data_IF_616907657634
#
_entry.id   IF_616907657634
#
_cell.length_a   1.000
_cell.length_b   1.000
_cell.length_c   1.000
_cell.angle_alpha   90.00
_cell.angle_beta   90.00
_cell.angle_gamma   90.00
#
_symmetry.space_group_name_H-M   'P 1'
#
loop_
_entity.id
_entity.type
_entity.pdbx_description
1 polymer ?
#
# COMPACT_ATOMS: atom_id res chain seq x y z
N UNK A 1 10.24 14.74 10.81
CA UNK A 1 10.53 13.58 9.77
C UNK A 1 10.01 13.97 8.73
N UNK A 2 10.19 13.16 7.40
CA UNK A 2 9.95 13.72 6.05
C UNK A 2 8.18 13.05 5.85
N UNK A 3 7.55 12.89 6.33
CA UNK A 3 6.40 12.57 6.16
C UNK A 3 5.61 13.27 5.37
N UNK A 4 5.00 12.86 4.37
CA UNK A 4 4.19 13.98 3.68
C UNK A 4 4.46 14.56 2.29
N UNK A 5 6.01 13.83 2.33
CA UNK A 5 6.96 14.78 1.14
C UNK A 5 6.56 13.67 -0.19
N UNK A 6 6.33 12.46 0.29
CA UNK A 6 6.07 11.64 -0.90
C UNK A 6 4.88 11.67 -1.47
N UNK A 7 3.67 11.91 -0.85
CA UNK A 7 2.51 12.12 -1.41
C UNK A 7 2.40 13.63 -2.00
N UNK A 8 2.78 14.85 -1.49
CA UNK A 8 2.61 15.89 -2.02
C UNK A 8 3.41 16.44 -3.16
N UNK A 9 4.90 15.58 -3.38
CA UNK A 9 5.69 16.03 -4.26
C UNK A 9 5.88 14.33 -5.08
N UNK A 10 4.76 13.51 -5.02
CA UNK A 10 5.18 12.67 -5.91
C UNK A 10 6.03 11.39 -5.96
N UNK A 11 6.45 11.23 -4.17
CA UNK A 11 7.83 10.45 -4.33
C UNK A 11 7.58 8.67 -4.45
N UNK A 12 6.23 8.57 -4.37
CA UNK A 12 5.94 7.14 -4.41
C UNK A 12 5.97 6.88 -5.99
N UNK A 13 5.89 4.59 -6.14
CA UNK A 13 6.01 4.64 -7.40
C UNK A 13 4.67 4.09 -8.10
N UNK A 14 3.85 4.27 -6.66
CA UNK A 14 2.37 4.76 -7.56
C UNK A 14 1.86 5.46 -8.87
N UNK A 15 2.35 6.94 -8.23
CA UNK A 15 2.26 8.06 -9.34
C UNK A 15 3.31 7.53 -10.31
N UNK A 16 4.47 7.20 -10.55
CA UNK A 16 5.03 7.00 -11.66
C UNK A 16 4.72 5.58 -12.86
N UNK A 17 3.86 4.67 -11.97
CA UNK A 17 3.02 3.68 -12.41
C UNK A 17 2.04 4.05 -13.24
N UNK A 18 0.84 4.83 -12.49
CA UNK A 18 0.10 5.28 -13.04
C UNK A 18 -0.05 6.30 -14.45
N UNK A 19 1.08 7.32 -14.29
CA UNK A 19 1.36 8.19 -15.61
C UNK A 19 2.05 7.15 -16.38
N UNK A 20 2.59 5.66 -16.26
CA UNK A 20 3.53 4.52 -17.48
C UNK A 20 1.94 4.11 -17.92
N UNK A 21 1.25 3.82 -16.91
CA UNK A 21 -0.16 2.63 -17.42
C UNK A 21 -1.12 3.65 -18.28
N UNK A 22 -1.17 5.09 -18.17
CA UNK A 22 -1.90 6.03 -18.87
C UNK A 22 -1.62 6.59 -20.11
N UNK A 23 0.00 6.65 -19.91
CA UNK A 23 0.89 6.53 -21.36
C UNK A 23 0.78 5.00 -22.38
N UNK A 24 0.82 4.15 -21.59
CA UNK A 24 0.78 3.08 -22.03
C UNK A 24 -0.76 2.59 -23.10
N UNK A 25 -2.06 3.09 -22.10
CA UNK A 25 -3.37 2.88 -22.58
C UNK A 25 -3.55 3.70 -23.87
N UNK A 26 -2.69 4.64 -24.26
CA UNK A 26 -2.87 5.18 -25.72
C UNK A 26 -2.77 4.37 -26.53
N UNK A 27 -1.92 3.19 -26.53
CA UNK A 27 -1.36 2.27 -28.11
C UNK A 27 -1.28 0.73 -26.57
N UNK A 28 -2.47 -0.02 -26.41
CA UNK A 28 -2.26 -1.25 -25.51
C UNK A 28 -1.95 -2.26 -26.41
N UNK A 29 -1.45 -2.32 -27.22
CA UNK A 29 -0.61 -3.08 -28.06
C UNK A 29 0.80 -3.08 -27.88
N UNK A 30 1.05 -2.18 -27.82
CA UNK A 30 2.81 -2.02 -28.05
C UNK A 30 3.50 -2.70 -26.49
N UNK A 31 4.52 -3.33 -27.65
CA UNK A 31 5.48 -4.02 -26.61
C UNK A 31 6.40 -3.10 -25.77
N UNK A 32 6.50 -1.92 -26.44
CA UNK A 32 7.62 -0.87 -25.49
C UNK A 32 7.21 -0.07 -24.29
N UNK A 33 6.02 0.05 -24.69
CA UNK A 33 5.32 0.86 -23.34
C UNK A 33 5.59 0.78 -22.07
N UNK A 34 5.35 -1.14 -22.13
CA UNK A 34 4.98 -1.31 -20.29
C UNK A 34 6.64 -1.08 -19.90
N UNK A 35 7.54 -1.59 -21.16
CA UNK A 35 9.04 -1.34 -20.29
C UNK A 35 9.43 -0.64 -19.85
N UNK A 36 8.86 0.37 -19.68
CA UNK A 36 9.13 1.50 -19.00
C UNK A 36 8.84 1.40 -17.63
N UNK A 37 8.43 0.30 -17.07
CA UNK A 37 7.39 0.07 -15.44
C UNK A 37 8.98 -0.77 -14.97
N UNK A 38 10.10 -1.01 -15.96
CA UNK A 38 11.41 -1.81 -15.48
C UNK A 38 12.27 -0.89 -14.70
N UNK A 39 11.73 0.29 -14.94
CA UNK A 39 12.50 1.48 -14.27
C UNK A 39 12.48 1.84 -13.18
N UNK A 40 11.10 1.80 -12.69
CA UNK A 40 10.29 1.95 -11.66
C UNK A 40 10.50 1.14 -10.16
N UNK A 41 10.28 -0.48 -11.16
CA UNK A 41 10.55 -1.59 -9.86
C UNK A 41 12.37 -2.01 -10.38
N UNK A 42 13.28 -1.54 -10.07
CA UNK A 42 14.62 -1.97 -10.51
C UNK A 42 15.00 -3.07 -9.31
N UNK A 43 14.18 -3.18 -7.84
CA UNK A 43 14.84 -3.89 -6.80
C UNK A 43 14.28 -5.42 -7.00
N UNK A 44 13.08 -5.43 -7.63
CA UNK A 44 12.55 -6.32 -8.15
C UNK A 44 12.55 -7.27 -9.09
N UNK A 45 13.48 -8.64 -8.83
CA UNK A 45 13.84 -9.59 -9.65
C UNK A 45 12.97 -10.29 -10.65
N UNK A 46 11.87 -10.21 -10.29
CA UNK A 46 10.94 -10.81 -11.52
C UNK A 46 10.54 -10.29 -12.54
N UNK A 47 10.17 -8.68 -11.88
CA UNK A 47 9.74 -7.36 -13.00
C UNK A 47 10.97 -7.24 -13.69
N UNK A 48 12.18 -7.12 -13.33
CA UNK A 48 13.89 -6.66 -14.17
C UNK A 48 13.69 -7.18 -15.13
N UNK A 49 13.30 -8.45 -15.27
CA UNK A 49 13.54 -9.81 -16.40
C UNK A 49 12.93 -9.91 -17.03
N UNK A 50 11.60 -9.32 -16.54
CA UNK A 50 9.87 -9.43 -17.02
C UNK A 50 9.83 -9.45 -18.97
N UNK A 51 9.21 -10.12 -19.28
CA UNK A 51 8.79 -9.73 -20.64
C UNK A 51 7.72 -8.85 -20.93
N UNK A 52 7.26 -8.45 -21.96
CA UNK A 52 5.80 -7.50 -22.36
C UNK A 52 4.91 -8.08 -21.91
N UNK A 53 4.84 -9.65 -22.11
CA UNK A 53 3.80 -10.04 -22.26
C UNK A 53 3.57 -10.29 -20.21
N UNK A 54 4.62 -10.69 -19.55
CA UNK A 54 4.38 -10.58 -18.25
C UNK A 54 4.04 -9.38 -17.22
N UNK A 55 4.43 -8.28 -18.22
CA UNK A 55 4.58 -6.87 -17.61
C UNK A 55 2.73 -6.40 -17.80
N UNK A 56 2.46 -7.21 -18.86
CA UNK A 56 0.91 -6.97 -19.20
C UNK A 56 0.15 -7.82 -18.65
N UNK A 57 0.28 -9.07 -18.00
CA UNK A 57 -0.37 -9.64 -16.56
C UNK A 57 -0.63 -8.96 -15.68
N UNK A 58 0.79 -8.36 -15.11
CA UNK A 58 1.05 -8.03 -14.30
C UNK A 58 0.32 -6.23 -13.97
N UNK A 59 0.37 -5.76 -14.94
CA UNK A 59 0.26 -4.52 -14.86
C UNK A 59 -1.03 -3.94 -15.39
N UNK A 60 -2.09 -4.72 -16.72
CA UNK A 60 -2.76 -4.25 -17.67
C UNK A 60 -3.98 -4.44 -17.19
N UNK A 61 -4.09 -4.69 -15.88
CA UNK A 61 -5.31 -4.84 -15.34
C UNK A 61 -6.15 -3.16 -15.84
N UNK A 62 -7.06 -3.10 -15.93
CA UNK A 62 -8.35 -2.00 -16.67
C UNK A 62 -7.28 -0.51 -17.09
N UNK A 63 -5.80 -1.46 -17.59
CA UNK A 63 -5.37 -0.26 -18.59
C UNK A 63 -5.74 1.19 -19.49
N UNK A 64 -7.28 0.60 -19.89
CA UNK A 64 -7.64 1.56 -21.09
C UNK A 64 -9.02 1.80 -20.42
N UNK A 65 -9.06 2.04 -18.75
CA UNK A 65 -10.12 2.59 -18.49
C UNK A 65 -9.32 4.12 -17.47
N UNK A 66 -8.92 4.40 -18.37
CA UNK A 66 -7.66 6.36 -17.81
C UNK A 66 -9.31 6.68 -17.09
N UNK A 67 -10.43 7.71 -17.66
CA UNK A 67 -11.44 7.56 -17.12
C UNK A 67 -12.01 7.79 -15.88
N UNK A 68 -11.37 6.66 -15.18
CA UNK A 68 -11.93 6.61 -13.92
C UNK A 68 -11.16 6.88 -13.03
N UNK A 69 -12.09 7.45 -12.34
CA UNK A 69 -11.35 8.93 -11.17
C UNK A 69 -10.31 7.79 -10.41
N UNK A 70 -10.35 6.67 -10.11
CA UNK A 70 -9.38 5.69 -8.86
C UNK A 70 -8.79 5.10 -9.53
N UNK A 71 -8.76 5.07 -11.51
CA UNK A 71 -7.93 4.32 -11.89
C UNK A 71 -6.21 4.14 -11.47
N UNK A 72 -5.39 5.08 -11.00
CA UNK A 72 -4.13 5.08 -10.40
C UNK A 72 -4.19 4.37 -9.09
N UNK A 73 -4.97 3.83 -8.12
CA UNK A 73 -5.01 2.73 -7.77
C UNK A 73 -5.69 1.32 -7.84
N UNK A 74 -6.89 1.43 -8.60
CA UNK A 74 -7.38 0.33 -8.84
C UNK A 74 -6.69 -1.04 -9.29
N UNK A 75 -5.27 -1.11 -9.60
CA UNK A 75 -4.45 -2.28 -9.88
C UNK A 75 -4.16 -2.79 -8.02
N UNK A 76 -3.58 -1.38 -7.67
CA UNK A 76 -3.08 -2.04 -6.19
C UNK A 76 -4.44 -2.32 -5.07
N UNK A 77 -5.65 -2.10 -5.23
CA UNK A 77 -6.68 -2.52 -4.88
C UNK A 77 -7.34 -3.73 -5.43
N UNK A 78 -7.04 -3.92 -6.35
CA UNK A 78 -7.60 -5.55 -6.54
C UNK A 78 -6.31 -6.06 -6.73
N UNK A 79 -5.11 -5.84 -6.44
CA UNK A 79 -4.08 -6.91 -5.21
C UNK A 79 -4.28 -7.21 -3.78
N UNK A 80 -4.97 -6.33 -3.37
CA UNK A 80 -5.20 -6.42 -1.91
C UNK A 80 -6.84 -6.81 -1.29
N UNK A 81 -7.16 -6.84 -2.82
CA UNK A 81 -9.48 -7.66 -2.71
C UNK A 81 -8.34 -9.44 -2.39
N UNK A 82 -7.50 -9.65 -3.05
CA UNK A 82 -7.75 -11.32 -2.96
C UNK A 82 -7.74 -11.77 -1.45
N UNK A 83 -7.28 -11.01 -0.43
CA UNK A 83 -7.67 -11.09 1.03
C UNK A 83 -8.88 -11.64 1.30
N UNK A 84 -9.96 -11.16 0.81
CA UNK A 84 -11.40 -12.01 0.98
C UNK A 84 -11.52 -12.85 1.18
N UNK A 85 -10.79 -14.12 0.01
CA UNK A 85 -10.52 -15.10 -0.39
C UNK A 85 -10.58 -15.72 0.83
N UNK A 86 -9.69 -15.64 1.85
CA UNK A 86 -9.77 -16.02 3.41
C UNK A 86 -10.22 -16.00 4.27
N UNK A 87 -11.49 -14.72 4.16
CA UNK A 87 -12.26 -14.43 4.87
C UNK A 87 -13.34 -15.96 5.53
N UNK A 88 -14.39 -15.99 6.61
CA UNK A 88 -15.03 -16.79 6.93
C UNK A 88 -16.62 -16.57 6.16
N UNK A 89 -17.23 -17.71 6.16
CA UNK A 89 -18.19 -17.51 5.35
C UNK A 89 -19.39 -16.33 5.92
N UNK A 90 -19.25 -16.25 7.16
CA UNK A 90 -19.50 -15.28 8.34
C UNK A 90 -19.94 -13.98 7.49
N UNK A 91 -18.05 -13.84 7.58
CA UNK A 91 -17.98 -12.32 7.06
C UNK A 91 -18.31 -12.20 5.49
N UNK A 92 -17.66 -13.07 4.87
CA UNK A 92 -18.10 -12.57 3.31
C UNK A 92 -19.56 -12.57 3.22
N UNK A 93 -20.79 -12.94 4.19
CA UNK A 93 -22.65 -12.82 4.04
C UNK A 93 -22.42 -11.29 4.44
N UNK A 94 -21.60 -11.27 5.65
CA UNK A 94 -22.03 -9.88 6.14
C UNK A 94 -21.67 -8.66 5.42
N UNK A 95 -20.10 -8.54 4.87
CA UNK A 95 -20.57 -7.79 3.42
C UNK A 95 -20.68 -7.64 2.24
N UNK A 96 -21.54 -8.73 2.13
CA UNK A 96 -22.37 -8.86 0.79
C UNK A 96 -23.48 -7.83 0.41
N UNK A 97 -22.82 -7.37 -0.99
CA UNK A 97 -23.56 -6.49 -1.39
C UNK A 97 -22.46 -4.79 -0.91
N UNK A 98 -21.68 -4.80 -0.33
CA UNK A 98 -20.52 -3.83 -0.06
C UNK A 98 -19.75 -3.86 -1.15
N UNK A 99 -19.39 -2.32 -1.87
CA UNK A 99 -18.46 -2.00 -2.80
C UNK A 99 -17.40 -0.85 -2.26
N UNK A 100 -16.60 -0.86 -1.48
CA UNK A 100 -15.78 0.20 -0.99
C UNK A 100 -15.23 1.20 -1.97
N UNK A 101 -15.87 1.01 -3.17
CA UNK A 101 -14.83 1.79 -4.25
C UNK A 101 -15.89 2.88 -4.70
N UNK A 102 -17.18 2.03 -4.93
CA UNK A 102 -18.46 2.73 -4.93
C UNK A 102 -18.61 4.19 -3.67
N UNK A 103 -18.11 3.57 -2.33
CA UNK A 103 -18.89 4.26 -1.37
C UNK A 103 -17.63 5.21 -1.54
N UNK A 104 -16.27 4.90 -1.86
CA UNK A 104 -15.34 6.10 -1.76
C UNK A 104 -15.33 7.35 -3.35
N UNK A 105 -16.06 6.48 -4.36
CA UNK A 105 -16.46 7.33 -5.38
C UNK A 105 -17.52 8.52 -4.80
N UNK A 106 -18.30 7.64 -4.04
CA UNK A 106 -19.38 8.81 -3.75
C UNK A 106 -18.97 10.03 -2.44
N UNK A 107 -17.41 9.62 -2.17
CA UNK A 107 -16.89 10.68 -1.20
C UNK A 107 -15.69 11.91 -1.82
N UNK A 108 -15.69 11.74 -3.25
CA UNK A 108 -14.41 12.24 -4.38
C UNK A 108 -15.17 13.89 -4.20
N UNK A 109 -14.13 15.10 -4.39
CA UNK A 109 -14.38 16.36 -4.31
C UNK A 109 -14.94 16.62 -4.96
N UNK A 110 -16.12 17.70 -5.06
CA UNK A 110 -16.57 18.47 -6.34
C UNK A 110 -15.10 18.81 -7.49
N UNK A 111 -15.51 18.73 -8.61
CA UNK A 111 -14.44 18.51 -9.66
C UNK A 111 -13.12 17.88 -9.44
N UNK A 112 -13.19 17.02 -8.49
CA UNK A 112 -12.10 15.86 -9.03
C UNK A 112 -11.85 14.89 -10.20
N UNK A 113 -13.17 15.16 -10.95
CA UNK A 113 -12.80 14.23 -12.46
C UNK A 113 -12.31 15.47 -13.37
N UNK A 114 -12.43 16.32 -13.61
CA UNK A 114 -11.49 17.43 -14.11
C UNK A 114 -9.98 17.65 -13.78
N UNK A 115 -9.53 16.68 -12.46
CA UNK A 115 -7.92 17.00 -12.26
C UNK A 115 -7.43 15.95 -12.57
N UNK A 116 -5.95 16.54 -12.82
CA UNK A 116 -4.67 15.22 -13.61
C UNK A 116 -5.01 14.35 -13.03
N UNK A 117 -4.26 13.16 -13.92
CA UNK A 117 -4.27 12.06 -13.16
C UNK A 117 -3.17 11.98 -11.67
N UNK A 118 -2.06 12.59 -12.14
CA UNK A 118 -1.50 12.64 -10.66
C UNK A 118 -1.89 13.30 -9.44
N UNK A 119 -2.04 14.10 -9.72
CA UNK A 119 -3.83 15.23 -8.50
C UNK A 119 -4.44 14.01 -8.14
N UNK A 120 -5.02 13.61 -8.84
CA UNK A 120 -6.04 12.57 -8.71
C UNK A 120 -5.60 11.49 -7.69
N UNK A 121 -4.33 10.77 -7.76
CA UNK A 121 -3.80 9.55 -7.25
C UNK A 121 -2.49 10.16 -5.97
N UNK A 122 -2.57 11.54 -5.79
CA UNK A 122 -2.07 12.43 -4.54
C UNK A 122 -2.84 12.51 -3.91
N UNK A 123 -4.27 12.93 -4.37
CA UNK A 123 -5.54 13.26 -3.31
C UNK A 123 -5.58 11.79 -2.61
N UNK A 124 -5.82 10.41 -3.66
CA UNK A 124 -6.11 9.06 -2.87
C UNK A 124 -5.52 8.78 -1.89
N UNK A 125 -3.91 9.23 -2.12
CA UNK A 125 -2.99 8.20 -1.42
C UNK A 125 -2.85 9.01 0.04
N UNK A 126 -3.21 10.71 0.14
CA UNK A 126 -3.16 11.66 1.19
C UNK A 126 -4.46 11.21 2.08
N UNK A 127 -5.64 11.10 1.18
CA UNK A 127 -6.59 10.87 1.93
C UNK A 127 -7.22 9.29 2.43
N UNK A 128 -7.20 8.06 1.67
CA UNK A 128 -6.47 6.90 2.05
C UNK A 128 -5.85 6.46 3.04
N UNK A 129 -4.55 6.24 1.99
CA UNK A 129 -3.07 5.22 2.87
C UNK A 129 -2.49 6.54 3.83
N UNK A 130 -2.55 7.76 3.94
CA UNK A 130 -1.80 8.00 4.65
C UNK A 130 -2.66 8.90 5.24
N UNK A 131 -3.66 9.31 5.82
CA UNK A 131 -4.53 9.56 7.07
C UNK A 131 -4.70 8.31 7.90
N UNK A 132 -5.49 7.54 6.97
CA UNK A 132 -6.07 6.08 7.40
C UNK A 132 -4.62 5.05 8.04
N UNK A 133 -2.99 4.86 7.64
CA UNK A 133 -2.45 4.20 7.95
C UNK A 133 -1.65 4.67 8.44
N UNK A 134 -0.38 5.15 7.55
CA UNK A 134 0.84 5.95 7.91
C UNK A 134 1.08 6.81 9.14
N UNK A 135 -0.19 8.06 9.36
CA UNK A 135 -0.01 9.15 10.16
C UNK A 135 -0.63 8.30 11.08
N UNK A 136 -1.79 7.33 11.33
CA UNK A 136 -2.93 6.75 12.65
C UNK A 136 -1.50 5.57 12.99
N UNK A 137 -1.37 4.61 12.54
CA UNK A 137 -1.12 3.53 12.72
C UNK A 137 0.83 3.27 12.70
N UNK A 138 1.32 4.33 11.88
CA UNK A 138 2.82 3.88 11.88
C UNK A 138 3.72 5.23 12.85
N UNK A 139 2.79 6.60 12.81
CA UNK A 139 3.42 7.71 13.02
C UNK A 139 3.02 8.12 14.77
N UNK A 140 1.30 8.22 14.69
CA UNK A 140 0.81 8.81 15.58
C UNK A 140 0.45 7.51 16.95
N UNK A 141 0.40 6.47 16.77
CA UNK A 141 0.13 5.90 17.72
C UNK A 141 1.68 5.12 18.01
N UNK A 142 2.46 5.31 17.58
CA UNK A 142 3.94 4.71 17.91
C UNK A 142 4.74 5.50 18.46
N UNK A 143 4.79 7.02 17.76
CA UNK A 143 4.99 7.60 18.55
C UNK A 143 4.41 8.19 20.18
N UNK A 144 3.36 8.26 19.99
CA UNK A 144 2.90 8.55 21.60
C UNK A 144 3.01 7.35 22.27
N UNK A 145 3.00 6.05 22.43
CA UNK A 145 2.98 4.93 22.86
C UNK A 145 4.57 4.86 23.06
N UNK A 146 5.65 5.77 22.91
CA UNK A 146 7.20 6.13 23.49
C UNK A 146 7.03 6.85 23.75
N UNK A 147 6.19 8.20 23.96
CA UNK A 147 6.21 9.06 24.42
C UNK A 147 7.49 10.19 23.51
N UNK A 148 7.00 10.02 22.45
CA UNK A 148 7.53 11.11 20.98
C UNK A 148 7.22 11.50 20.36
N UNK A 149 7.33 13.04 20.28
CA UNK A 149 6.73 13.80 19.49
C UNK A 149 7.21 14.06 17.86
N UNK A 150 6.08 13.72 17.38
CA UNK A 150 6.38 13.83 15.62
C UNK A 150 6.36 15.26 15.15
N UNK A 151 7.00 15.74 14.38
CA UNK A 151 7.15 17.13 13.44
C UNK A 151 7.18 16.76 12.13
N UNK A 152 6.27 17.40 11.50
CA UNK A 152 5.97 17.01 9.80
C UNK A 152 5.92 18.31 9.31
N UNK A 153 7.14 18.76 8.77
CA UNK A 153 7.07 20.28 8.17
C UNK A 153 6.74 19.91 6.50
N UNK A 154 6.44 19.03 5.75
CA UNK A 154 5.54 18.72 4.90
C UNK A 154 4.47 18.71 4.48
N UNK A 155 3.67 18.46 6.19
CA UNK A 155 2.31 18.67 6.20
C UNK A 155 1.26 19.80 6.90
N UNK A 156 2.06 20.81 6.93
CA UNK A 156 2.02 22.20 7.63
C UNK A 156 1.31 22.28 5.94
N UNK A 157 0.17 23.08 6.19
CA UNK A 157 -1.23 23.00 5.71
C UNK A 157 -0.70 24.27 4.15
N UNK A 158 0.14 25.28 4.50
CA UNK A 158 0.51 26.01 3.80
C UNK A 158 1.57 25.17 2.75
N UNK A 159 2.40 24.50 3.03
CA UNK A 159 3.24 23.60 2.23
C UNK A 159 2.74 22.75 1.16
N UNK A 160 1.53 21.75 1.90
CA UNK A 160 0.72 21.31 0.81
C UNK A 160 0.04 22.24 0.36
N UNK A 161 -0.87 23.19 0.43
CA UNK A 161 -1.41 24.06 -0.46
C UNK A 161 -0.54 24.58 -1.47
N UNK A 162 0.85 24.87 -1.47
CA UNK A 162 1.43 25.43 -2.25
C UNK A 162 1.59 24.57 -3.27
N UNK A 163 2.44 23.39 -2.85
CA UNK A 163 2.85 21.74 -3.00
C UNK A 163 1.48 21.48 -4.37
N UNK A 164 0.25 21.65 -3.88
CA UNK A 164 -1.20 21.63 -4.61
C UNK A 164 -1.20 22.39 -6.18
N UNK A 165 -0.83 23.54 -5.84
CA UNK A 165 -1.06 24.41 -6.71
C UNK A 165 0.24 24.35 -8.29
N UNK A 166 1.28 23.46 -7.60
CA UNK A 166 2.37 23.11 -8.20
C UNK A 166 2.00 22.49 -9.83
N UNK A 167 2.20 23.16 -11.33
CA UNK A 167 2.47 21.87 -12.10
C UNK A 167 3.25 20.86 -12.39
N UNK A 168 1.94 19.66 -12.42
CA UNK A 168 2.74 18.13 -12.18
C UNK A 168 4.18 17.81 -12.64
N UNK A 169 4.71 18.27 -13.66
CA UNK A 169 6.24 18.34 -14.24
C UNK A 169 7.12 18.76 -13.21
N UNK A 170 6.21 19.58 -12.40
CA UNK A 170 7.43 20.08 -10.79
C UNK A 170 7.31 18.99 -9.75
N UNK A 171 6.65 18.16 -9.69
CA UNK A 171 6.28 17.01 -8.92
C UNK A 171 6.97 16.20 -9.11
N UNK A 172 6.32 15.63 -10.48
CA UNK A 172 6.93 14.21 -11.27
C UNK A 172 7.18 14.44 -12.74
N UNK A 173 8.73 14.47 -13.19
CA UNK A 173 9.13 15.03 -14.58
C UNK A 173 9.76 13.48 -15.06
N UNK A 174 8.39 12.83 -15.56
CA UNK A 174 8.72 11.62 -16.61
C UNK A 174 8.73 10.42 -15.55
N UNK A 175 10.07 10.18 -15.33
CA UNK A 175 10.03 8.80 -14.17
C UNK A 175 10.70 9.40 -13.10
N UNK A 176 11.12 10.68 -12.78
CA UNK A 176 11.80 11.43 -11.71
C UNK A 176 11.33 12.16 -10.69
N UNK A 177 11.47 11.35 -9.99
CA UNK A 177 9.89 11.65 -8.55
C UNK A 177 10.66 13.00 -8.01
N UNK A 178 9.80 13.90 -6.82
CA UNK A 178 10.29 14.82 -5.90
C UNK A 178 10.92 15.97 -7.14
N UNK A 179 10.73 16.17 -8.14
CA UNK A 179 11.46 16.67 -9.28
C UNK A 179 12.50 18.02 -8.53
N UNK A 180 11.28 18.88 -8.10
CA UNK A 180 11.67 20.33 -8.22
C UNK A 180 12.31 20.19 -6.62
N UNK A 181 12.03 19.08 -5.59
CA UNK A 181 12.63 18.86 -3.92
C UNK A 181 14.18 18.88 -4.49
N UNK A 182 14.52 17.82 -5.10
CA UNK A 182 15.87 17.57 -5.72
C UNK A 182 16.40 18.53 -6.38
N UNK A 183 15.66 19.21 -7.52
CA UNK A 183 16.58 20.45 -7.87
C UNK A 183 16.76 21.72 -6.92
N UNK A 184 16.34 21.84 -6.10
CA UNK A 184 16.10 22.41 -4.82
C UNK A 184 17.22 22.22 -3.85
N UNK A 185 17.54 21.06 -3.42
CA UNK A 185 18.35 20.31 -2.82
C UNK A 185 19.97 19.87 -3.60
N UNK A 186 20.27 20.53 -4.72
CA UNK A 186 21.39 20.42 -5.72
C UNK A 186 22.81 20.97 -5.44
N UNK A 187 23.02 20.72 -5.33
CA UNK A 187 24.55 21.53 -4.40
C UNK A 187 24.65 22.04 -2.89
N UNK A 188 23.71 21.51 -2.28
CA UNK A 188 23.15 21.97 -0.82
C UNK A 188 23.57 20.59 0.17
N UNK A 189 23.02 19.42 -0.42
CA UNK A 189 23.24 17.88 0.51
C UNK A 189 24.02 17.52 -0.55
N UNK A 190 24.86 16.03 -0.22
CA UNK A 190 25.43 15.20 -1.35
C UNK A 190 24.38 15.08 -2.96
N UNK A 191 25.44 14.60 -3.65
CA UNK A 191 24.70 14.25 -4.83
C UNK A 191 24.28 12.59 -4.59
N UNK A 192 24.85 11.75 -4.15
CA UNK A 192 24.48 10.49 -3.56
C UNK A 192 23.14 10.41 -2.80
N UNK A 193 22.74 11.26 -2.73
CA UNK A 193 21.17 11.44 -1.68
C UNK A 193 19.95 11.89 -2.91
N UNK A 194 20.90 13.23 -3.35
CA UNK A 194 19.48 13.61 -4.10
C UNK A 194 19.01 12.58 -5.38
N UNK A 195 20.05 12.04 -5.58
CA UNK A 195 20.28 11.24 -7.21
C UNK A 195 19.57 9.84 -6.51
N UNK A 196 19.68 9.13 -5.47
CA UNK A 196 18.91 7.76 -4.57
C UNK A 196 17.58 8.22 -5.21
N UNK A 197 17.03 6.70 -5.58
CA UNK A 197 15.79 6.49 -5.90
C UNK A 197 15.31 5.88 -4.82
N UNK A 198 13.47 6.43 -4.61
CA UNK A 198 12.77 5.91 -3.87
C UNK A 198 13.01 4.61 -3.33
N UNK A 199 12.92 3.82 -2.56
CA UNK A 199 13.15 2.67 -2.45
C UNK A 199 12.07 1.75 -0.80
N UNK A 200 11.25 1.76 -1.10
CA UNK A 200 10.04 1.33 0.13
C UNK A 200 10.60 0.71 0.75
N UNK A 201 10.25 0.69 2.47
CA UNK A 201 10.53 0.10 2.95
C UNK A 201 10.06 -1.96 3.41
N UNK A 202 10.43 -2.74 3.06
CA UNK A 202 10.30 -4.54 3.09
C UNK A 202 10.58 -5.02 4.08
N UNK A 203 9.39 -5.33 5.08
CA UNK A 203 9.70 -5.95 6.33
C UNK A 203 9.87 -7.32 5.58
N UNK A 204 10.53 -8.40 6.79
CA UNK A 204 10.97 -9.83 5.87
C UNK A 204 9.55 -10.93 6.80
N UNK A 205 8.45 -10.47 6.06
CA UNK A 205 7.26 -10.93 7.15
C UNK A 205 7.77 -12.59 7.29
N UNK A 206 7.34 -12.97 6.08
CA UNK A 206 7.22 -14.85 6.80
C UNK A 206 8.93 -14.92 7.24
N UNK A 207 9.65 -14.68 6.83
CA UNK A 207 11.45 -15.10 7.44
C UNK A 207 11.04 -14.65 9.03
N UNK A 208 10.43 -13.75 9.31
CA UNK A 208 9.90 -13.36 10.92
C UNK A 208 8.90 -14.37 11.87
N UNK A 209 7.79 -14.21 11.41
CA UNK A 209 6.59 -15.03 12.19
C UNK A 209 6.80 -16.16 11.66
N UNK A 210 6.97 -17.26 10.82
CA UNK A 210 7.63 -18.30 10.84
C UNK A 210 8.51 -19.35 11.17
N UNK A 211 9.78 -18.26 11.13
CA UNK A 211 10.82 -18.36 12.30
C UNK A 211 10.77 -19.60 13.14
N UNK A 212 11.89 -20.32 13.26
CA UNK A 212 12.01 -21.26 14.44
C UNK A 212 12.09 -20.94 15.81
N UNK A 213 12.32 -19.43 15.95
CA UNK A 213 12.50 -18.58 16.87
C UNK A 213 11.86 -17.14 17.01
N UNK A 214 10.18 -17.56 16.38
CA UNK A 214 9.98 -17.09 16.32
C UNK A 214 9.24 -16.43 17.77
N UNK A 215 8.08 -15.38 17.70
CA UNK A 215 7.84 -15.05 19.27
C UNK A 215 6.54 -15.86 19.32
N UNK A 216 6.63 -16.08 20.96
CA UNK A 216 5.14 -17.43 21.16
C UNK A 216 3.97 -17.07 20.59
N UNK A 217 3.68 -15.74 20.93
CA UNK A 217 2.13 -15.10 20.58
C UNK A 217 1.78 -15.22 18.65
N UNK A 218 2.83 -15.80 18.29
CA UNK A 218 2.42 -15.89 17.20
C UNK A 218 1.85 -16.92 16.17
N UNK A 219 2.29 -18.02 17.41
CA UNK A 219 1.51 -19.34 17.18
C UNK A 219 0.37 -19.76 18.32
N UNK A 220 -0.28 -18.64 19.06
CA UNK A 220 -1.35 -18.47 19.39
C UNK A 220 -2.41 -17.95 18.00
N UNK A 221 -1.83 -16.81 17.88
CA UNK A 221 -2.67 -15.91 16.92
C UNK A 221 -3.05 -16.88 15.67
N UNK A 222 -2.02 -17.50 15.22
CA UNK A 222 -2.02 -18.91 14.00
C UNK A 222 -2.76 -20.06 14.36
N UNK A 223 -3.04 -20.68 15.50
CA UNK A 223 -4.05 -21.34 15.99
C UNK A 223 -5.17 -21.65 15.53
N UNK A 224 -5.85 -23.09 15.18
CA UNK A 224 -6.83 -23.37 14.41
C UNK A 224 -8.09 -22.35 15.68
N UNK A 225 -7.49 -22.57 16.90
CA UNK A 225 -8.87 -22.17 18.04
C UNK A 225 -8.54 -20.70 18.21
N UNK A 226 -8.03 -19.84 18.12
CA UNK A 226 -8.13 -18.17 17.41
C UNK A 226 -8.51 -17.59 16.50
N UNK A 227 -8.43 -18.71 15.58
CA UNK A 227 -9.28 -18.31 14.13
C UNK A 227 -10.65 -18.36 14.29
N UNK A 228 -10.94 -19.91 14.53
CA UNK A 228 -12.67 -20.32 15.06
C UNK A 228 -12.62 -18.89 15.73
N UNK A 229 -12.22 -18.77 16.95
CA UNK A 229 -13.10 -17.95 18.16
C UNK A 229 -13.06 -16.31 17.58
N UNK A 230 -12.17 -15.83 16.96
CA UNK A 230 -12.44 -14.70 16.36
C UNK A 230 -13.21 -14.67 14.90
N UNK A 231 -13.37 -15.58 14.00
CA UNK A 231 -14.54 -15.87 13.10
C UNK A 231 -14.29 -14.69 12.37
N UNK A 232 -13.30 -14.38 11.91
CA UNK A 232 -13.14 -13.39 10.57
C UNK A 232 -12.17 -14.30 9.33
N UNK A 233 -11.92 -15.17 9.91
CA UNK A 233 -11.09 -16.01 8.57
C UNK A 233 -11.55 -17.18 8.55
N UNK A 234 -11.31 -18.03 7.36
CA UNK A 234 -11.22 -19.23 7.35
C UNK A 234 -10.32 -20.12 7.72
N UNK A 235 -10.34 -21.37 8.74
CA UNK A 235 -9.53 -21.96 9.10
C UNK A 235 -8.43 -23.10 8.22
N UNK A 236 -9.80 -23.48 7.70
CA UNK A 236 -8.76 -24.27 6.18
C UNK A 236 -8.39 -23.48 5.47
N UNK A 237 -8.77 -22.21 5.01
CA UNK A 237 -7.82 -21.20 4.11
C UNK A 237 -7.05 -21.05 4.53
N UNK A 238 -6.47 -20.63 5.95
CA UNK A 238 -5.36 -19.91 6.64
C UNK A 238 -4.66 -21.07 6.96
N UNK A 239 -4.69 -22.20 6.85
CA UNK A 239 -3.88 -23.64 7.18
C UNK A 239 -3.98 -23.54 6.14
N UNK A 240 -4.54 -24.23 4.73
CA UNK A 240 -3.46 -24.18 3.66
C UNK A 240 -2.93 -23.39 3.33
N UNK A 241 -2.58 -21.85 3.30
CA UNK A 241 -1.49 -20.67 3.27
C UNK A 241 -0.36 -21.08 4.27
N UNK A 242 -0.47 -21.47 5.51
CA UNK A 242 0.43 -21.38 5.96
C UNK A 242 1.10 -22.95 5.36
N UNK A 243 1.03 -24.04 4.92
CA UNK A 243 1.05 -25.09 4.66
C UNK A 243 1.74 -24.60 3.29
N UNK A 244 1.61 -23.77 2.39
CA UNK A 244 2.03 -23.41 0.88
C UNK A 244 3.30 -22.25 1.43
N UNK A 245 3.48 -21.75 1.85
CA UNK A 245 4.42 -21.02 2.81
C UNK A 245 5.50 -21.87 3.12
N UNK A 246 5.17 -22.60 4.32
CA UNK A 246 6.14 -23.63 4.55
C UNK A 246 7.05 -24.44 3.58
N UNK A 247 6.19 -24.95 2.41
CA UNK A 247 6.90 -25.26 1.36
C UNK A 247 7.54 -24.83 0.23
N UNK A 248 7.60 -23.69 0.37
CA UNK A 248 7.95 -22.81 -0.67
C UNK A 248 9.45 -21.49 -0.21
N UNK A 249 10.16 -21.72 -0.82
CA UNK A 249 11.42 -21.01 -0.37
C UNK A 249 11.14 -19.60 -0.15
N UNK A 250 10.22 -18.86 -0.80
CA UNK A 250 10.05 -17.78 -0.26
C UNK A 250 8.24 -17.49 -0.65
N UNK A 251 7.83 -16.80 0.51
CA UNK A 251 6.91 -16.06 0.55
C UNK A 251 6.47 -15.08 -0.79
N UNK A 252 4.88 -14.89 -1.38
CA UNK A 252 4.70 -13.90 -2.42
C UNK A 252 4.63 -12.91 -1.37
N UNK A 253 4.29 -11.58 -1.95
CA UNK A 253 3.77 -10.40 -1.15
C UNK A 253 2.25 -10.35 -0.95
N UNK A 254 1.10 -11.03 -1.74
CA UNK A 254 0.05 -11.67 -1.35
C UNK A 254 0.21 -12.56 -0.28
N UNK A 255 0.96 -13.34 0.22
CA UNK A 255 1.21 -14.20 0.89
C UNK A 255 1.51 -13.64 1.97
N UNK A 256 2.24 -13.16 2.24
CA UNK A 256 2.74 -12.00 3.45
C UNK A 256 1.25 -11.36 3.78
N UNK A 257 1.05 -10.34 2.21
CA UNK A 257 -0.44 -9.26 2.98
C UNK A 257 -1.26 -10.25 3.76
N UNK A 258 -1.59 -11.72 3.62
CA UNK A 258 -2.46 -12.47 4.01
C UNK A 258 -2.30 -12.90 5.84
N UNK A 259 -0.79 -13.42 5.73
CA UNK A 259 -0.14 -14.16 6.91
C UNK A 259 -0.22 -12.33 7.51
N UNK A 260 0.17 -11.38 7.20
CA UNK A 260 -0.03 -10.23 8.36
C UNK A 260 -1.27 -9.67 8.65
N UNK A 261 -2.28 -9.97 8.06
CA UNK A 261 -3.92 -9.82 8.23
C UNK A 261 -4.39 -10.90 9.20
N UNK A 262 -4.28 -11.57 9.30
CA UNK A 262 -4.54 -13.06 10.01
C UNK A 262 -3.84 -12.90 11.61
N UNK A 263 -2.46 -12.12 11.77
CA UNK A 263 -1.97 -12.12 13.24
C UNK A 263 -2.46 -11.00 13.27
N UNK A 264 -2.22 -9.82 12.84
CA UNK A 264 -2.60 -8.42 13.18
C UNK A 264 -4.49 -8.45 13.72
N UNK A 265 -5.18 -8.65 13.16
CA UNK A 265 -6.34 -8.76 13.01
C UNK A 265 -6.83 -9.74 14.50
N UNK A 266 -6.28 -10.95 14.67
CA UNK A 266 -6.54 -11.88 15.87
C UNK A 266 -5.72 -11.11 17.24
N UNK A 267 -4.13 -10.26 16.98
CA UNK A 267 -3.92 -9.71 17.86
C UNK A 267 -4.89 -8.55 18.15
N UNK A 268 -5.58 -7.93 17.54
CA UNK A 268 -6.46 -7.08 17.65
C UNK A 268 -7.63 -7.64 18.47
N UNK A 269 -8.50 -8.52 18.24
CA UNK A 269 -9.40 -9.47 18.96
C UNK A 269 -9.05 -9.73 20.08
N UNK A 270 -7.66 -10.77 20.48
CA UNK A 270 -7.51 -10.95 21.43
C UNK A 270 -7.19 -10.19 22.73
N UNK A 271 -6.50 -9.08 22.08
CA UNK A 271 -6.56 -7.49 23.03
C UNK A 271 -7.68 -6.57 23.35
N UNK A 272 -8.54 -6.73 22.97
CA UNK A 272 -9.89 -5.41 23.03
C UNK A 272 -11.53 -6.34 22.84
N UNK A 273 -11.45 -7.77 22.36
CA UNK A 273 -12.80 -8.36 22.48
C UNK A 273 -12.59 -9.66 23.31
N UNK A 274 -11.64 -10.30 23.03
CA UNK A 274 -11.82 -11.45 23.81
C UNK A 274 -12.06 -11.13 25.56
N UNK A 275 -12.94 -11.99 26.07
CA UNK A 275 -13.98 -11.60 27.02
C UNK A 275 -12.97 -11.96 28.43
N UNK A 276 -11.49 -13.03 27.42
CA UNK A 276 -10.55 -12.94 28.97
C UNK A 276 -10.05 -11.48 29.46
N UNK A 277 -10.01 -10.36 28.54
CA UNK A 277 -9.25 -9.35 28.70
C UNK A 277 -10.15 -8.26 29.26
N UNK A 278 -10.95 -8.22 29.45
CA UNK A 278 -12.62 -7.07 29.61
C UNK A 278 -12.33 -6.97 30.75
N UNK A 279 -11.84 -7.12 32.03
CA UNK A 279 -11.29 -7.38 33.22
C UNK A 279 -9.88 -6.23 33.12
N UNK A 280 -9.19 -6.41 32.26
CA UNK A 280 -8.00 -5.02 32.53
C UNK A 280 -8.50 -3.77 31.73
N UNK A 281 -9.93 -3.45 31.25
CA UNK A 281 -10.45 -2.13 30.60
C UNK A 281 -10.84 -1.72 31.08
N UNK A 282 -11.59 -2.53 32.81
CA UNK A 282 -12.85 -1.91 33.71
C UNK A 282 -11.83 -1.81 34.84
N UNK A 283 -10.70 -1.92 35.11
CA UNK A 283 -9.61 -1.60 36.51
C UNK A 283 -8.88 -0.26 36.15
#
# INVERSE_FOLDING_TARGET
TGEGSDEILAGYDIFREAMIRQFWAKQPGSSLRPMLLKRIYPDIPHLRNASPNILKMFFGYRLEDTGNPLYSHLLRWNNSNHIKKHFSDSIKASVNGYDPLEDLSGKLPSGFYNWSTLAKAQWLETTVFMSGYLLSSQGDRMGMANSIEGRYPFLDYRVIEFCSSLPDRLKLNGTDEKYLLKKLMAGRIPDSIVKRPKQPYRAPISSVFLAKDKPDYVNEMLSESMIRKAGVFSAESVASLLEKIQKSVTASEMENMVLTSVISTHLLYHQFIDDQNQDLLNS
#
